data_IF_311592657155
#
_entry.id   IF_311592657155
#
_cell.length_a   1.000
_cell.length_b   1.000
_cell.length_c   1.000
_cell.angle_alpha   90.00
_cell.angle_beta   90.00
_cell.angle_gamma   90.00
#
_symmetry.space_group_name_H-M   'P 1'
#
loop_
_entity.id
_entity.type
_entity.pdbx_description
1 polymer ?
#
# COMPACT_ATOMS: atom_id res chain seq x y z
N UNK A 1 26.42 3.47 1.86
CA UNK A 1 25.28 3.20 2.64
C UNK A 1 24.06 2.11 1.87
N UNK A 2 23.92 1.32 1.81
CA UNK A 2 23.21 0.37 0.84
C UNK A 2 21.71 0.65 1.41
N UNK A 3 20.90 1.48 0.83
CA UNK A 3 19.25 1.65 0.46
C UNK A 3 18.94 -0.01 0.35
N UNK A 4 17.89 -0.61 1.38
CA UNK A 4 17.48 -2.22 0.97
C UNK A 4 16.41 -1.81 -0.01
N UNK A 5 16.37 -1.54 -0.75
CA UNK A 5 15.71 -0.92 -1.42
C UNK A 5 14.54 -2.66 -2.16
N UNK A 6 15.42 -3.61 -1.91
CA UNK A 6 15.25 -5.00 -2.42
C UNK A 6 14.09 -5.35 -1.85
N UNK A 7 13.25 -5.26 -0.34
CA UNK A 7 12.18 -5.72 0.04
C UNK A 7 11.46 -5.17 0.10
N UNK A 8 11.10 -3.91 -0.62
CA UNK A 8 9.94 -3.16 -0.41
C UNK A 8 9.38 -3.46 -1.95
N UNK A 9 9.70 -4.14 -3.00
CA UNK A 9 9.36 -4.87 -4.30
C UNK A 9 8.80 -6.20 -4.23
N UNK A 10 8.91 -6.80 -2.83
CA UNK A 10 8.28 -8.05 -2.84
C UNK A 10 6.95 -8.25 -1.98
N UNK A 11 5.95 -7.19 -1.42
CA UNK A 11 4.89 -6.75 -0.88
C UNK A 11 3.85 -5.59 -1.61
N UNK A 12 3.78 -5.86 -2.67
CA UNK A 12 3.01 -5.40 -4.09
C UNK A 12 1.81 -5.12 -3.82
N UNK A 13 0.98 -5.58 -2.52
CA UNK A 13 -0.21 -5.71 -2.30
C UNK A 13 -0.67 -5.12 -1.44
N UNK A 14 -1.51 -4.23 -0.89
CA UNK A 14 -1.81 -4.18 0.62
C UNK A 14 -3.18 -3.76 0.96
N UNK A 15 -3.56 -4.01 1.89
CA UNK A 15 -4.90 -3.52 2.62
C UNK A 15 -4.93 -2.55 3.11
N UNK A 16 -5.66 -1.52 2.80
CA UNK A 16 -6.25 0.12 3.08
C UNK A 16 -7.31 -0.40 4.11
N UNK A 17 -7.63 0.71 4.31
CA UNK A 17 -9.07 1.46 5.53
C UNK A 17 -8.70 2.80 5.31
N UNK A 18 -10.06 3.28 5.17
CA UNK A 18 -10.42 4.87 5.02
C UNK A 18 -10.81 5.51 6.44
N UNK A 19 -10.23 6.01 6.44
CA UNK A 19 -10.37 6.90 8.02
C UNK A 19 -10.42 8.62 7.39
N UNK A 20 -11.45 9.69 7.57
CA UNK A 20 -11.65 10.89 7.57
C UNK A 20 -11.26 11.40 6.09
N UNK A 21 -11.39 9.87 5.16
CA UNK A 21 -11.13 10.18 3.14
C UNK A 21 -10.14 10.05 2.97
N UNK A 22 -8.54 9.47 4.21
CA UNK A 22 -7.74 9.08 3.94
C UNK A 22 -7.30 7.70 4.15
N UNK A 23 -6.74 7.15 3.15
CA UNK A 23 -6.26 5.65 2.86
C UNK A 23 -5.15 5.34 3.76
N UNK A 24 -5.47 4.51 4.96
CA UNK A 24 -4.40 4.32 6.09
C UNK A 24 -4.13 2.27 5.77
N UNK A 25 -2.84 2.31 5.13
CA UNK A 25 -2.23 0.69 4.96
C UNK A 25 -2.28 0.12 6.43
N UNK A 26 -2.89 -1.02 6.25
CA UNK A 26 -3.38 -1.53 7.31
C UNK A 26 -2.54 -3.36 7.54
N UNK A 27 -1.96 -3.15 6.18
CA UNK A 27 -1.23 -4.59 6.15
C UNK A 27 -0.28 -4.55 4.57
N UNK A 28 0.57 -4.83 4.41
CA UNK A 28 1.01 -5.25 3.19
C UNK A 28 1.26 -6.93 3.23
N UNK A 29 0.98 -7.24 1.77
CA UNK A 29 1.18 -8.63 1.02
C UNK A 29 1.71 -8.60 0.09
N UNK A 30 2.76 -10.34 0.22
CA UNK A 30 3.41 -10.58 -1.26
C UNK A 30 2.38 -11.07 -2.27
N UNK A 31 1.26 -11.24 -1.90
CA UNK A 31 0.22 -11.80 -3.24
C UNK A 31 -0.77 -11.54 -3.09
N UNK A 32 -1.53 -11.32 -3.70
CA UNK A 32 -3.34 -10.46 -3.80
C UNK A 32 -4.35 -11.74 -3.19
N UNK A 33 -3.50 -12.86 -3.43
CA UNK A 33 -4.52 -13.83 -2.41
C UNK A 33 -4.27 -13.87 -1.14
N UNK A 34 -3.25 -13.44 -0.69
CA UNK A 34 -2.75 -13.36 1.01
C UNK A 34 -3.61 -11.89 1.33
N UNK A 35 -3.71 -11.36 0.63
CA UNK A 35 -4.32 -9.84 0.63
C UNK A 35 -5.96 -10.46 1.27
N UNK A 36 -6.31 -11.06 0.07
CA UNK A 36 -7.68 -11.53 -0.01
C UNK A 36 -8.33 -12.26 1.44
N UNK A 37 -7.68 -13.11 1.74
CA UNK A 37 -7.71 -14.40 2.68
C UNK A 37 -7.34 -13.51 4.16
N UNK A 38 -7.16 -12.20 4.26
CA UNK A 38 -6.56 -11.36 5.19
C UNK A 38 -7.79 -10.26 5.13
N UNK A 39 -8.49 -9.71 4.40
CA UNK A 39 -9.59 -9.47 3.95
C UNK A 39 -10.99 -9.98 4.75
N UNK A 40 -11.25 -11.49 4.08
CA UNK A 40 -12.14 -11.76 4.57
C UNK A 40 -12.13 -11.74 6.37
N UNK A 41 -11.04 -12.40 6.73
CA UNK A 41 -11.04 -12.08 8.03
C UNK A 41 -11.30 -10.23 9.06
N UNK A 42 -11.01 -9.42 8.14
CA UNK A 42 -11.18 -7.92 8.68
C UNK A 42 -12.59 -7.83 8.58
N UNK A 43 -13.29 -8.47 7.66
CA UNK A 43 -14.61 -8.41 7.35
C UNK A 43 -15.40 -8.62 8.40
N UNK A 44 -14.75 -9.97 9.06
CA UNK A 44 -16.14 -10.46 9.82
C UNK A 44 -15.53 -9.97 11.18
N UNK A 45 -14.29 -9.66 11.52
CA UNK A 45 -13.69 -8.73 13.02
C UNK A 45 -14.36 -7.67 12.81
N UNK A 46 -14.52 -6.93 11.94
CA UNK A 46 -14.86 -5.23 11.85
C UNK A 46 -15.84 -5.25 10.72
N UNK A 47 -17.42 -5.67 10.26
CA UNK A 47 -18.05 -5.73 9.63
C UNK A 47 -18.15 -3.91 9.21
N UNK A 48 -18.30 -3.21 9.80
CA UNK A 48 -18.20 -1.66 9.82
C UNK A 48 -17.80 -0.93 8.96
N UNK A 49 -16.58 -1.67 8.68
CA UNK A 49 -15.64 -0.84 8.51
C UNK A 49 -15.22 -1.65 6.69
N UNK A 50 -15.08 -0.10 5.96
CA UNK A 50 -14.87 0.26 4.52
C UNK A 50 -13.07 -1.00 4.29
N UNK A 51 -12.79 -1.23 3.74
CA UNK A 51 -12.03 -1.71 2.81
C UNK A 51 -11.65 -2.18 1.48
N UNK A 52 -10.16 -1.46 1.32
CA UNK A 52 -9.81 -1.91 -0.06
C UNK A 52 -8.36 -2.39 -0.64
N UNK A 53 -8.34 -3.61 -1.39
CA UNK A 53 -7.08 -4.08 -1.75
C UNK A 53 -6.52 -3.26 -2.82
N UNK A 54 -5.31 -2.98 -3.26
CA UNK A 54 -4.54 -2.13 -4.31
C UNK A 54 -3.23 -2.62 -4.27
N UNK A 55 -2.89 -2.77 -5.49
CA UNK A 55 -1.55 -2.86 -6.03
C UNK A 55 -0.85 -1.99 -5.83
N UNK A 56 0.37 -1.93 -5.32
CA UNK A 56 1.12 -0.71 -4.59
C UNK A 56 2.51 -1.34 -5.68
N UNK A 57 2.99 -0.81 -7.10
CA UNK A 57 4.12 -0.86 -7.30
C UNK A 57 5.10 -0.71 -6.66
N UNK A 58 6.21 -1.14 -6.79
CA UNK A 58 7.59 -0.47 -6.56
C UNK A 58 7.71 0.35 -6.93
N UNK A 59 8.23 1.69 -5.85
CA UNK A 59 8.14 3.34 -6.33
C UNK A 59 9.04 3.37 -8.04
N UNK A 60 9.21 3.14 -9.09
CA UNK A 60 9.56 3.62 -10.41
C UNK A 60 10.22 5.15 -9.77
N UNK A 61 11.59 4.62 -9.93
CA UNK A 61 12.25 5.87 -9.49
C UNK A 61 12.22 6.60 -10.36
N UNK A 62 11.54 7.42 -10.66
CA UNK A 62 10.88 9.04 -11.65
C UNK A 62 11.07 9.70 -10.57
N UNK A 63 12.39 10.38 -10.10
CA UNK A 63 12.56 11.70 -9.88
C UNK A 63 12.11 12.51 -11.01
N UNK A 64 10.75 12.54 -11.07
CA UNK A 64 10.51 13.94 -11.48
C UNK A 64 11.10 15.42 -10.92
N UNK A 65 11.94 15.32 -10.82
CA UNK A 65 12.21 16.74 -10.65
C UNK A 65 11.35 17.70 -11.25
N UNK A 66 10.17 18.15 -10.76
CA UNK A 66 9.46 19.02 -10.91
C UNK A 66 9.81 20.42 -10.37
N UNK A 67 11.04 21.14 -10.97
CA UNK A 67 11.62 21.83 -11.52
C UNK A 67 10.77 23.67 -10.41
N UNK A 68 11.84 23.44 -9.06
CA UNK A 68 11.57 24.67 -8.46
C UNK A 68 12.17 25.51 -9.48
N UNK A 69 11.04 26.20 -10.49
CA UNK A 69 11.59 27.85 -10.64
C UNK A 69 12.23 28.48 -9.46
N UNK A 70 13.48 28.67 -9.12
CA UNK A 70 13.85 30.10 -8.29
C UNK A 70 14.15 31.02 -8.97
N UNK A 71 13.77 32.40 -8.54
CA UNK A 71 13.88 33.46 -9.06
C UNK A 71 14.77 34.07 -9.99
#
# INVERSE_FOLDING_TARGET
MTHNTYKTSLFNWAIFRFVNCKPIAVGRFRSRSDAEGHLQVLRRLIPGVEFAIAFIPPESNDSVTVGARQP
#
